data_IF_104217733963
#
_entry.id   IF_104217733963
#
_cell.length_a   1.000
_cell.length_b   1.000
_cell.length_c   1.000
_cell.angle_alpha   90.00
_cell.angle_beta   90.00
_cell.angle_gamma   90.00
#
_symmetry.space_group_name_H-M   'P 1'
#
loop_
_entity.id
_entity.type
_entity.pdbx_description
1 polymer ?
#
# COMPACT_ATOMS: atom_id res chain seq x y z
N UNK A 1 -14.85 -24.14 11.03
CA UNK A 1 -15.30 -23.04 11.59
C UNK A 1 -14.85 -22.17 10.45
N UNK A 2 -15.92 -20.67 9.55
CA UNK A 2 -15.24 -20.06 8.80
C UNK A 2 -15.15 -18.47 9.12
N UNK A 3 -13.66 -18.54 9.28
CA UNK A 3 -13.53 -16.77 9.64
C UNK A 3 -13.47 -15.93 8.75
N UNK A 4 -14.04 -14.57 8.96
CA UNK A 4 -14.54 -13.76 7.35
C UNK A 4 -13.49 -12.13 8.34
N UNK A 5 -12.43 -12.46 7.27
CA UNK A 5 -11.62 -11.24 7.71
C UNK A 5 -12.03 -10.00 6.39
N UNK A 6 -11.88 -8.74 7.29
CA UNK A 6 -12.45 -8.02 6.38
C UNK A 6 -11.10 -6.67 6.42
N UNK A 7 -10.54 -6.32 5.43
CA UNK A 7 -9.30 -5.09 5.55
C UNK A 7 -10.43 -3.83 4.78
N UNK A 8 -9.97 -2.89 5.72
CA UNK A 8 -11.14 -1.45 5.69
C UNK A 8 -10.41 -0.29 6.38
N UNK A 9 -10.56 1.02 5.40
CA UNK A 9 -10.73 2.22 6.26
C UNK A 9 -11.88 2.64 6.96
N UNK A 10 -13.14 1.94 6.52
CA UNK A 10 -14.54 2.63 7.40
C UNK A 10 -15.13 1.91 7.67
N UNK A 11 -16.24 1.78 8.81
CA UNK A 11 -17.10 0.80 9.10
C UNK A 11 -18.05 0.41 8.31
N UNK A 12 -18.16 -0.39 6.84
CA UNK A 12 -18.67 -0.29 5.62
C UNK A 12 -19.77 -1.37 6.26
N UNK A 13 -20.88 -1.57 5.28
CA UNK A 13 -21.99 -2.64 5.51
C UNK A 13 -21.62 -4.00 5.75
N UNK A 14 -20.39 -4.48 5.22
CA UNK A 14 -19.48 -5.63 5.04
C UNK A 14 -18.31 -5.85 6.61
N UNK A 15 -18.11 -4.66 6.98
CA UNK A 15 -17.02 -4.96 7.99
C UNK A 15 -18.02 -5.19 9.57
N UNK A 16 -19.56 -4.66 9.45
CA UNK A 16 -20.02 -4.88 10.42
C UNK A 16 -20.50 -6.40 10.81
N UNK A 17 -20.08 -7.11 9.74
CA UNK A 17 -20.35 -8.66 9.37
C UNK A 17 -19.30 -9.62 9.66
N UNK A 18 -18.09 -8.92 10.25
CA UNK A 18 -16.92 -9.50 9.77
C UNK A 18 -16.43 -10.22 11.51
N UNK A 19 -15.75 -10.97 11.63
CA UNK A 19 -15.47 -11.61 13.11
C UNK A 19 -13.84 -10.65 12.95
N UNK A 20 -12.53 -10.66 11.98
CA UNK A 20 -11.59 -9.99 12.54
C UNK A 20 -11.81 -8.50 11.46
N UNK A 21 -12.22 -7.35 11.97
CA UNK A 21 -11.28 -6.23 11.23
C UNK A 21 -9.71 -5.99 11.24
N UNK A 22 -9.64 -5.40 10.25
CA UNK A 22 -7.93 -4.62 9.89
C UNK A 22 -7.88 -3.37 9.61
N UNK A 23 -7.73 -2.22 10.34
CA UNK A 23 -7.76 -1.00 9.81
C UNK A 23 -6.84 -0.75 8.47
N UNK A 24 -6.77 -0.41 7.55
CA UNK A 24 -5.93 -0.43 6.42
C UNK A 24 -5.90 1.47 6.29
N UNK A 25 -4.75 2.30 5.42
CA UNK A 25 -4.21 3.32 4.80
C UNK A 25 -5.05 3.73 3.99
N UNK A 26 -5.72 5.08 4.18
CA UNK A 26 -6.67 5.68 2.62
C UNK A 26 -5.31 5.94 1.59
N UNK A 27 -5.76 6.24 0.39
CA UNK A 27 -4.85 6.43 -0.67
C UNK A 27 -4.11 8.13 -0.55
N UNK A 28 -4.38 9.01 0.47
CA UNK A 28 -3.92 10.19 1.04
C UNK A 28 -2.44 9.81 1.78
N UNK A 29 -2.91 8.46 2.68
CA UNK A 29 -1.34 8.65 3.65
C UNK A 29 -0.45 7.28 3.04
N UNK A 30 -0.61 6.62 2.07
CA UNK A 30 0.02 5.67 1.05
C UNK A 30 0.72 6.12 -0.36
N UNK A 31 1.51 5.81 -0.39
CA UNK A 31 2.06 6.13 -1.79
C UNK A 31 1.38 4.79 -3.00
N UNK A 32 0.42 5.22 -3.49
CA UNK A 32 -0.17 4.25 -4.77
C UNK A 32 0.37 5.19 -5.84
N UNK A 33 -0.79 4.04 -7.53
CA UNK A 33 -0.26 4.11 -8.94
C UNK A 33 -2.07 3.35 -8.85
N UNK A 34 -2.66 4.76 -8.94
CA UNK A 34 -3.92 4.60 -9.81
C UNK A 34 -4.30 4.86 -11.29
N UNK A 35 -4.31 3.71 -11.96
CA UNK A 35 -4.25 3.33 -13.38
C UNK A 35 -5.88 3.75 -13.51
N UNK A 36 -5.98 4.66 -14.69
CA UNK A 36 -7.07 4.89 -15.79
C UNK A 36 -7.78 3.40 -15.48
N UNK A 37 -9.07 2.81 -15.04
CA UNK A 37 -9.32 1.69 -15.17
C UNK A 37 -10.94 1.76 -16.28
N UNK A 38 -11.83 3.09 -15.93
CA UNK A 38 -12.78 3.41 -16.79
C UNK A 38 -13.22 4.61 -16.74
N UNK A 39 -12.51 5.77 -16.88
CA UNK A 39 -12.91 7.29 -17.44
C UNK A 39 -11.88 7.68 -18.09
N UNK A 40 -12.06 7.78 -19.27
CA UNK A 40 -12.03 8.85 -20.76
C UNK A 40 -11.23 8.03 -21.76
N UNK A 41 -11.38 8.68 -22.82
CA UNK A 41 -10.62 8.29 -24.20
C UNK A 41 -9.40 8.81 -23.90
N UNK A 42 -8.53 8.81 -22.67
CA UNK A 42 -7.21 8.78 -22.47
C UNK A 42 -6.56 8.22 -21.28
N UNK A 43 -5.75 7.50 -22.03
CA UNK A 43 -4.71 6.61 -20.48
C UNK A 43 -4.18 7.50 -19.82
N UNK A 44 -4.29 7.98 -18.52
CA UNK A 44 -4.08 8.17 -17.29
C UNK A 44 -3.32 8.00 -16.53
N UNK A 45 -2.29 7.89 -16.04
CA UNK A 45 -1.57 7.31 -14.53
C UNK A 45 -1.61 8.32 -13.20
N UNK A 46 -2.07 8.28 -12.36
CA UNK A 46 -1.99 9.18 -11.54
C UNK A 46 -0.64 8.64 -10.33
N UNK A 47 0.28 9.17 -10.22
CA UNK A 47 1.27 8.79 -8.88
C UNK A 47 0.81 9.69 -7.96
N UNK A 48 0.37 9.44 -6.62
CA UNK A 48 0.29 9.45 -5.41
C UNK A 48 1.52 9.54 -4.33
N UNK A 49 1.38 10.85 -3.90
CA UNK A 49 2.69 10.87 -2.59
C UNK A 49 2.04 10.57 -1.55
N UNK A 50 2.22 10.67 -0.22
CA UNK A 50 1.20 10.61 0.80
C UNK A 50 1.62 11.85 1.36
N UNK A 51 0.20 12.39 1.45
CA UNK A 51 0.20 13.70 1.93
C UNK A 51 0.07 13.86 3.41
N UNK A 52 -0.59 13.03 4.21
CA UNK A 52 -0.43 12.89 5.79
C UNK A 52 0.46 11.55 5.85
N UNK A 53 1.26 11.45 7.01
CA UNK A 53 1.32 10.28 7.84
C UNK A 53 0.29 9.38 7.97
N UNK A 54 0.48 7.98 8.28
CA UNK A 54 -0.76 7.08 8.77
C UNK A 54 -0.80 7.30 10.09
N UNK A 55 -2.13 7.69 10.25
CA UNK A 55 -2.66 7.72 11.61
C UNK A 55 -3.09 6.99 12.33
N UNK A 56 -2.87 6.68 13.96
CA UNK A 56 -3.09 5.28 14.44
C UNK A 56 -2.46 4.65 14.80
N UNK A 57 -3.13 2.87 14.52
CA UNK A 57 -2.85 1.66 14.03
C UNK A 57 -2.85 1.32 12.87
N UNK A 58 -3.30 2.19 11.86
CA UNK A 58 -3.56 1.78 10.78
C UNK A 58 -2.04 1.60 9.95
N UNK A 59 -2.50 0.89 9.03
CA UNK A 59 -0.84 -0.20 8.40
C UNK A 59 -1.37 -0.70 7.02
N UNK A 60 -0.62 -0.17 6.24
CA UNK A 60 -1.17 -0.61 4.83
C UNK A 60 -1.20 -2.02 4.30
N UNK A 61 -2.11 -1.98 3.62
CA UNK A 61 -2.41 -3.72 2.78
C UNK A 61 -1.04 -4.53 2.87
N UNK A 62 -0.09 -4.06 2.02
CA UNK A 62 1.13 -4.38 1.92
C UNK A 62 1.89 -5.18 3.19
N UNK A 63 1.89 -4.11 4.26
CA UNK A 63 2.36 -4.90 5.80
C UNK A 63 1.81 -5.83 6.44
N UNK A 64 0.39 -5.74 5.88
CA UNK A 64 -0.59 -6.90 6.67
C UNK A 64 -0.09 -8.07 5.84
N UNK A 65 -0.51 -7.71 4.69
CA UNK A 65 -0.20 -9.12 4.32
C UNK A 65 1.16 -10.01 4.59
N UNK A 66 2.29 -9.37 4.48
CA UNK A 66 3.62 -9.59 4.36
C UNK A 66 3.62 -10.01 6.05
N UNK A 67 2.93 -9.53 7.38
CA UNK A 67 2.70 -10.06 8.45
C UNK A 67 2.03 -11.53 8.77
N UNK A 68 1.02 -11.64 7.77
CA UNK A 68 0.31 -12.71 7.50
C UNK A 68 0.98 -13.87 6.94
N UNK A 69 2.20 -13.95 5.94
CA UNK A 69 2.92 -14.30 5.28
C UNK A 69 3.80 -15.07 5.99
N UNK A 70 4.40 -13.85 7.16
CA UNK A 70 5.42 -14.57 8.06
C UNK A 70 4.86 -15.42 9.06
N UNK A 71 3.80 -15.32 9.10
CA UNK A 71 2.74 -16.44 10.41
C UNK A 71 2.41 -17.82 9.44
N UNK A 72 2.43 -17.57 8.31
CA UNK A 72 2.25 -18.84 7.29
C UNK A 72 3.26 -19.66 6.99
N UNK A 73 4.60 -19.31 7.23
CA UNK A 73 6.18 -19.63 7.41
C UNK A 73 7.14 -18.92 6.17
N UNK A 74 8.17 -19.10 6.57
CA UNK A 74 9.27 -18.56 5.61
C UNK A 74 9.69 -18.20 4.39
N UNK A 75 9.09 -19.27 3.64
CA UNK A 75 9.00 -19.40 2.30
C UNK A 75 7.92 -18.61 1.59
N UNK A 76 6.80 -18.67 2.36
CA UNK A 76 5.59 -18.14 1.86
C UNK A 76 6.21 -16.15 1.89
N UNK A 77 6.34 -16.00 3.25
CA UNK A 77 7.14 -14.65 3.33
C UNK A 77 7.89 -14.60 2.32
N UNK A 78 9.13 -15.27 1.90
CA UNK A 78 10.20 -14.52 1.39
C UNK A 78 9.39 -14.56 -0.64
N UNK A 79 8.63 -15.75 -1.41
CA UNK A 79 7.78 -15.58 -2.38
C UNK A 79 7.03 -14.29 -1.78
N UNK A 80 6.98 -13.80 -0.98
CA UNK A 80 6.06 -12.65 -1.15
C UNK A 80 6.85 -11.30 -1.29
N UNK A 81 7.76 -11.03 -0.51
CA UNK A 81 8.04 -10.05 -0.44
C UNK A 81 9.56 -10.14 -1.27
N UNK A 82 9.47 -11.17 -2.41
CA UNK A 82 10.33 -10.88 -3.70
C UNK A 82 11.61 -10.99 -3.40
N UNK A 83 12.44 -11.44 -2.20
CA UNK A 83 13.75 -10.92 -1.60
C UNK A 83 14.26 -9.41 -1.69
N UNK A 84 13.00 -8.79 -1.63
CA UNK A 84 12.89 -7.00 -0.52
C UNK A 84 13.76 -7.10 0.64
N UNK A 85 14.70 -6.46 1.22
CA UNK A 85 15.09 -6.79 2.35
C UNK A 85 14.17 -5.46 3.08
N UNK A 86 13.76 -5.86 4.66
CA UNK A 86 12.57 -5.23 5.57
C UNK A 86 13.14 -4.08 5.73
N UNK A 87 14.38 -3.67 5.25
CA UNK A 87 14.55 -2.33 5.79
C UNK A 87 15.14 -1.33 4.18
N UNK A 88 14.57 -1.48 3.43
CA UNK A 88 14.06 -0.45 2.37
C UNK A 88 12.70 -0.31 2.58
N UNK A 89 12.57 1.17 3.33
CA UNK A 89 11.26 1.97 3.11
C UNK A 89 10.80 1.68 1.75
N UNK A 90 9.65 0.97 1.72
CA UNK A 90 8.75 1.05 0.12
C UNK A 90 9.59 1.13 -0.99
N UNK A 91 10.14 0.30 -1.37
CA UNK A 91 11.16 -0.13 -2.40
C UNK A 91 10.61 -0.29 -3.06
N UNK A 92 9.47 -1.28 -3.64
CA UNK A 92 8.23 -0.97 -4.50
C UNK A 92 7.95 0.71 -5.43
N UNK A 93 8.10 1.71 -4.33
CA UNK A 93 7.30 2.69 -4.51
C UNK A 93 8.55 3.84 -4.68
N UNK A 94 9.99 3.13 -4.69
CA UNK A 94 10.87 3.92 -5.80
C UNK A 94 11.35 3.11 -6.51
N UNK A 95 10.91 3.67 -7.75
CA UNK A 95 11.21 3.00 -9.19
C UNK A 95 12.92 3.33 -9.11
N UNK A 96 14.11 2.83 -9.68
CA UNK A 96 15.26 3.47 -9.71
C UNK A 96 15.13 5.06 -10.55
N UNK A 97 14.33 5.17 -11.27
CA UNK A 97 13.37 6.16 -11.13
C UNK A 97 13.46 7.29 -10.51
N UNK A 98 13.20 6.95 -9.66
CA UNK A 98 12.33 8.24 -8.07
C UNK A 98 14.08 8.87 -7.79
N UNK A 99 15.04 8.13 -7.92
CA UNK A 99 16.32 8.85 -7.26
C UNK A 99 16.99 9.67 -8.04
N UNK A 100 16.46 9.38 -9.21
CA UNK A 100 16.53 10.41 -10.78
C UNK A 100 15.62 11.86 -10.96
N UNK A 101 14.54 11.92 -10.20
CA UNK A 101 13.36 12.64 -9.98
C UNK A 101 13.96 13.82 -9.08
N UNK A 102 14.24 13.20 -7.79
CA UNK A 102 14.29 14.21 -6.60
C UNK A 102 16.22 14.52 -6.78
N UNK A 103 16.68 14.40 -7.89
CA UNK A 103 17.51 14.96 -8.48
C UNK A 103 17.26 16.51 -9.24
N UNK A 104 16.25 16.18 -9.70
CA UNK A 104 15.92 17.91 -10.58
C UNK A 104 15.37 18.59 -9.31
N UNK A 105 16.41 19.45 -8.78
CA UNK A 105 15.86 20.51 -7.88
C UNK A 105 15.48 21.48 -9.04
N UNK A 106 13.76 22.25 -8.56
CA UNK A 106 13.07 23.21 -9.43
C UNK A 106 14.13 24.49 -9.49
N UNK A 107 14.90 24.79 -10.75
CA UNK A 107 15.13 26.24 -11.08
C UNK A 107 14.21 27.27 -10.41
N UNK A 108 14.50 27.33 -9.44
CA UNK A 108 13.96 28.86 -8.80
C UNK A 108 13.61 29.84 -10.00
N UNK A 109 12.24 30.17 -10.33
CA UNK A 109 12.50 31.20 -11.62
C UNK A 109 12.32 32.40 -10.32
#
# INVERSE_FOLDING_TARGET
MRTIVVIDNFMTSSAKYADLLLPDLMTVEQEDIIPNDYAGNMGYLIFIQPATSAKFERKPIYWILSEVAKRLGDDVHQRFTEDVPRNSGCSICTPKWWRKIRRCRPTRI
#
